data_IF_174228182201
#
_entry.id   IF_174228182201
#
_cell.length_a   1.000
_cell.length_b   1.000
_cell.length_c   1.000
_cell.angle_alpha   90.00
_cell.angle_beta   90.00
_cell.angle_gamma   90.00
#
_symmetry.space_group_name_H-M   'P 1'
#
loop_
_entity.id
_entity.type
_entity.pdbx_description
1 polymer ?
#
# COMPACT_ATOMS: atom_id res chain seq x y z
N UNK A 1 34.02 24.46 -46.25
CA UNK A 1 32.76 23.96 -46.05
C UNK A 1 32.89 22.19 -45.98
N UNK A 2 32.43 21.68 -44.90
CA UNK A 2 31.97 20.36 -44.46
C UNK A 2 31.78 20.51 -43.13
N UNK A 3 30.52 19.44 -42.89
CA UNK A 3 29.87 19.56 -41.79
C UNK A 3 30.44 19.18 -40.32
N UNK A 4 30.42 19.96 -39.03
CA UNK A 4 30.80 19.17 -37.80
C UNK A 4 29.84 18.26 -37.35
N UNK A 5 30.04 17.15 -37.77
CA UNK A 5 28.75 15.99 -36.88
C UNK A 5 29.32 16.50 -35.41
N UNK A 6 28.28 17.50 -34.39
CA UNK A 6 27.97 17.54 -32.94
C UNK A 6 27.51 16.17 -32.58
N UNK A 7 27.96 15.31 -31.99
CA UNK A 7 28.06 14.34 -31.14
C UNK A 7 26.98 15.02 -29.83
N UNK A 8 25.90 14.53 -29.64
CA UNK A 8 25.33 14.44 -29.02
C UNK A 8 25.11 13.87 -27.64
N UNK A 9 26.02 14.18 -27.02
CA UNK A 9 26.34 13.13 -25.53
C UNK A 9 25.09 13.62 -25.17
N UNK A 10 24.21 12.33 -25.15
CA UNK A 10 23.32 11.99 -23.74
C UNK A 10 23.59 12.26 -22.75
N UNK A 11 23.16 12.93 -21.85
CA UNK A 11 23.95 12.31 -20.21
C UNK A 11 22.94 11.40 -19.98
N UNK A 12 24.10 10.06 -19.77
CA UNK A 12 23.00 8.82 -19.82
C UNK A 12 22.76 8.98 -17.44
N UNK A 13 21.93 8.85 -17.49
CA UNK A 13 20.81 8.85 -16.81
C UNK A 13 21.26 7.80 -15.83
N UNK A 14 21.66 8.86 -14.73
CA UNK A 14 22.45 8.30 -13.28
C UNK A 14 21.44 7.55 -12.60
N UNK A 15 21.64 6.15 -12.22
CA UNK A 15 20.96 5.01 -11.69
C UNK A 15 21.33 6.18 -10.30
N UNK A 16 20.01 6.17 -9.63
CA UNK A 16 20.05 6.67 -8.44
C UNK A 16 20.77 5.98 -7.39
N UNK A 17 21.86 6.27 -6.75
CA UNK A 17 22.72 5.45 -5.92
C UNK A 17 22.26 4.80 -4.47
N UNK A 18 21.29 5.75 -4.25
CA UNK A 18 20.42 5.24 -2.70
C UNK A 18 19.87 3.74 -2.93
N UNK A 19 20.16 2.85 -2.03
CA UNK A 19 19.54 1.46 -2.04
C UNK A 19 18.17 2.17 -1.83
N UNK A 20 17.32 1.34 -2.43
CA UNK A 20 15.79 1.30 -2.02
C UNK A 20 15.75 0.80 -0.73
N UNK A 21 15.18 2.23 -0.14
CA UNK A 21 14.37 2.04 1.12
C UNK A 21 13.28 0.74 1.02
N UNK A 22 13.27 0.03 2.44
CA UNK A 22 12.97 -1.22 2.09
C UNK A 22 11.41 -0.82 1.77
N UNK A 23 10.95 -2.24 0.86
CA UNK A 23 9.56 -1.88 0.66
C UNK A 23 8.30 -1.78 1.45
N UNK A 24 7.80 -0.85 1.51
CA UNK A 24 6.46 -1.39 2.18
C UNK A 24 5.96 -2.25 2.48
N UNK A 25 5.91 -3.20 1.43
CA UNK A 25 5.41 -4.36 1.13
C UNK A 25 6.44 -5.24 1.57
N UNK A 26 7.62 -5.35 1.46
CA UNK A 26 8.33 -6.07 2.47
C UNK A 26 8.23 -5.96 3.80
N UNK A 27 7.83 -4.82 4.44
CA UNK A 27 8.10 -4.88 5.97
C UNK A 27 6.58 -5.27 6.03
N UNK A 28 5.80 -5.25 5.26
CA UNK A 28 4.48 -5.45 5.72
C UNK A 28 4.46 -7.08 5.62
N UNK A 29 5.05 -7.67 4.52
CA UNK A 29 4.90 -8.74 5.00
C UNK A 29 5.82 -9.78 6.40
N UNK A 30 7.16 -9.45 6.58
CA UNK A 30 7.19 -9.66 7.68
C UNK A 30 6.62 -9.85 8.90
N UNK A 31 5.80 -7.99 9.36
CA UNK A 31 5.38 -7.95 10.29
C UNK A 31 3.62 -8.67 10.34
N UNK A 32 3.29 -9.17 8.79
CA UNK A 32 2.45 -10.18 9.08
C UNK A 32 2.58 -11.70 9.32
N UNK A 33 3.70 -12.12 9.12
CA UNK A 33 4.29 -13.73 9.47
C UNK A 33 4.88 -13.18 10.91
N UNK A 34 5.11 -12.09 11.56
CA UNK A 34 5.23 -12.01 13.13
C UNK A 34 4.29 -11.63 14.17
N UNK A 35 2.80 -11.52 13.22
CA UNK A 35 1.62 -11.82 13.67
C UNK A 35 0.92 -12.73 14.11
N UNK A 36 1.22 -13.62 12.68
CA UNK A 36 1.05 -14.99 12.27
C UNK A 36 1.33 -15.91 13.71
N UNK A 37 2.82 -16.01 13.92
CA UNK A 37 3.55 -16.98 14.53
C UNK A 37 2.95 -16.13 16.08
N UNK A 38 3.26 -15.11 16.49
CA UNK A 38 2.80 -14.36 17.89
C UNK A 38 1.34 -14.99 18.49
N UNK A 39 0.32 -14.72 17.57
CA UNK A 39 -1.35 -14.83 17.64
C UNK A 39 -1.37 -16.57 18.01
N UNK A 40 -0.52 -17.48 17.41
CA UNK A 40 -0.13 -18.83 17.61
C UNK A 40 0.35 -19.12 19.01
N UNK A 41 1.20 -18.12 19.58
CA UNK A 41 1.94 -18.37 20.73
C UNK A 41 0.87 -18.16 22.02
N UNK A 42 0.42 -17.07 21.64
CA UNK A 42 -0.87 -16.57 22.41
C UNK A 42 -1.90 -17.26 22.54
N UNK A 43 -1.97 -18.23 21.40
CA UNK A 43 -3.25 -19.27 21.52
C UNK A 43 -3.09 -20.46 22.72
N UNK A 44 -1.81 -21.06 22.18
CA UNK A 44 -1.14 -21.92 23.08
C UNK A 44 -0.66 -21.65 24.76
N UNK A 45 -0.58 -20.27 24.78
CA UNK A 45 -0.78 -20.14 26.53
C UNK A 45 -2.09 -19.86 27.23
N UNK A 46 -2.81 -18.82 26.14
CA UNK A 46 -4.37 -18.75 26.62
C UNK A 46 -4.77 -20.76 27.35
N UNK A 47 -4.84 -21.50 25.89
CA UNK A 47 -5.55 -23.14 26.08
C UNK A 47 -4.54 -23.71 27.38
N UNK A 48 -3.07 -23.56 27.11
CA UNK A 48 -2.49 -24.05 28.56
C UNK A 48 -2.87 -23.24 29.85
N UNK A 49 -3.36 -22.27 29.88
CA UNK A 49 -3.71 -21.73 31.16
C UNK A 49 -5.36 -22.34 31.69
N UNK A 50 -6.29 -22.14 30.77
CA UNK A 50 -7.11 -22.91 30.43
C UNK A 50 -7.37 -24.48 31.25
N UNK A 51 -6.63 -25.41 30.28
CA UNK A 51 -6.07 -26.73 30.83
C UNK A 51 -5.63 -26.78 32.10
N UNK A 52 -4.78 -25.59 33.10
CA UNK A 52 -4.54 -26.19 34.01
C UNK A 52 -5.41 -25.50 35.14
N UNK A 53 -6.12 -24.37 35.11
CA UNK A 53 -7.26 -24.13 35.70
C UNK A 53 -8.10 -25.38 35.51
N UNK A 54 -8.64 -25.54 34.60
CA UNK A 54 -9.51 -26.69 34.92
C UNK A 54 -9.27 -28.10 35.72
N UNK A 55 -8.17 -28.52 35.25
CA UNK A 55 -7.20 -29.12 35.68
C UNK A 55 -6.73 -28.81 37.81
N UNK A 56 -6.69 -28.05 37.83
CA UNK A 56 -6.84 -27.61 39.64
C UNK A 56 -7.47 -26.62 40.41
N UNK A 57 -8.66 -26.50 39.64
CA UNK A 57 -9.71 -25.59 39.77
C UNK A 57 -9.23 -24.20 40.56
N UNK A 58 -8.00 -23.70 40.30
CA UNK A 58 -6.77 -22.54 40.89
C UNK A 58 -6.79 -21.94 39.45
N UNK A 59 -6.96 -20.81 40.18
CA UNK A 59 -6.02 -19.53 38.74
C UNK A 59 -4.56 -19.76 39.10
N UNK A 60 -3.81 -19.67 38.29
CA UNK A 60 -2.14 -20.01 38.16
C UNK A 60 -1.84 -18.43 37.77
N UNK A 61 -1.32 -17.62 38.63
CA UNK A 61 -0.91 -16.36 38.28
C UNK A 61 0.33 -16.32 37.38
N UNK A 62 1.14 -17.66 37.64
CA UNK A 62 2.22 -17.38 36.43
C UNK A 62 2.01 -17.76 35.21
N UNK A 63 1.04 -18.26 34.36
CA UNK A 63 0.45 -18.86 33.33
C UNK A 63 -0.54 -17.74 33.18
N UNK A 64 -1.39 -16.45 33.85
CA UNK A 64 -1.84 -15.15 33.70
C UNK A 64 -1.16 -14.73 33.18
N UNK A 65 0.29 -14.07 33.54
CA UNK A 65 1.26 -13.27 33.58
C UNK A 65 2.22 -13.88 31.96
N UNK A 66 2.13 -14.94 31.89
CA UNK A 66 2.52 -15.15 30.19
C UNK A 66 1.48 -15.36 29.28
N UNK A 67 0.32 -15.38 29.73
CA UNK A 67 -0.71 -14.45 28.87
C UNK A 67 -0.92 -13.20 28.33
N UNK A 68 -0.79 -12.59 29.46
CA UNK A 68 -0.42 -10.83 29.50
C UNK A 68 0.67 -10.50 28.78
N UNK A 69 1.76 -11.39 28.77
CA UNK A 69 3.08 -10.92 27.71
C UNK A 69 3.13 -11.66 26.54
N UNK A 70 2.16 -12.61 25.94
CA UNK A 70 2.15 -12.87 24.82
C UNK A 70 1.25 -11.78 24.29
N UNK A 71 0.26 -10.95 24.92
CA UNK A 71 -0.46 -10.14 24.48
C UNK A 71 0.24 -8.88 24.09
N UNK A 72 1.27 -8.61 25.03
CA UNK A 72 1.94 -7.60 25.25
C UNK A 72 2.68 -7.57 23.94
N UNK A 73 3.18 -8.77 23.44
CA UNK A 73 3.89 -8.70 21.98
C UNK A 73 3.21 -8.91 21.41
N UNK A 74 2.21 -8.96 21.08
CA UNK A 74 0.68 -8.57 20.00
C UNK A 74 0.37 -7.16 19.71
N UNK A 75 0.49 -6.56 21.03
CA UNK A 75 0.25 -4.82 20.96
C UNK A 75 1.24 -4.16 20.16
N UNK A 76 2.75 -4.31 20.41
CA UNK A 76 3.51 -4.08 20.26
C UNK A 76 3.79 -4.37 18.33
N UNK A 77 3.74 -5.31 17.50
CA UNK A 77 3.27 -6.14 16.21
C UNK A 77 2.37 -4.96 16.34
N UNK A 78 1.22 -4.94 16.44
CA UNK A 78 0.50 -3.94 15.70
C UNK A 78 0.61 -2.97 15.72
N UNK A 79 1.38 -2.15 16.61
CA UNK A 79 2.04 -0.63 16.95
C UNK A 79 3.03 -0.36 15.50
N UNK A 80 3.54 -1.39 14.93
CA UNK A 80 4.44 -1.51 14.13
C UNK A 80 3.55 -1.29 12.50
N UNK A 81 2.49 -2.36 12.43
CA UNK A 81 1.75 -2.25 11.13
C UNK A 81 1.04 -1.60 11.34
N UNK A 82 0.38 -0.43 11.96
CA UNK A 82 -0.32 0.58 11.73
C UNK A 82 0.72 1.63 11.41
N UNK A 83 1.65 1.75 11.67
CA UNK A 83 2.92 2.98 11.63
C UNK A 83 2.99 2.66 9.57
N UNK A 84 3.58 0.91 9.76
CA UNK A 84 3.72 1.04 8.05
C UNK A 84 1.88 1.17 7.63
N UNK A 85 1.17 0.95 7.98
CA UNK A 85 -0.35 1.69 7.33
C UNK A 85 -0.18 3.42 7.10
N UNK A 86 0.15 3.65 8.47
CA UNK A 86 0.06 5.07 8.13
C UNK A 86 0.96 6.25 7.11
N UNK A 87 2.31 5.25 6.94
CA UNK A 87 3.28 5.89 6.27
C UNK A 87 2.78 5.85 5.03
N UNK A 88 2.37 4.43 4.45
CA UNK A 88 1.58 4.32 3.35
C UNK A 88 0.99 5.32 2.83
N UNK A 89 0.13 5.32 3.63
CA UNK A 89 -0.76 6.54 3.87
C UNK A 89 -0.81 8.02 3.60
N UNK A 90 0.63 7.94 4.33
CA UNK A 90 0.82 9.30 4.25
C UNK A 90 1.43 9.25 2.05
N UNK A 91 2.48 8.78 1.76
CA UNK A 91 2.74 8.30 0.56
C UNK A 91 1.91 8.86 -0.74
N UNK A 92 0.21 8.06 -0.28
CA UNK A 92 -0.67 7.85 -1.09
C UNK A 92 -1.85 10.03 -1.01
N UNK A 93 -1.10 10.29 0.19
CA UNK A 93 -1.33 11.72 0.16
C UNK A 93 -2.64 12.02 -1.25
N UNK A 94 -3.50 11.80 -1.66
CA UNK A 94 -4.64 12.03 -2.95
C UNK A 94 -3.80 13.58 -3.65
N UNK A 95 -2.84 13.56 -4.49
CA UNK A 95 -2.50 14.32 -5.70
C UNK A 95 -3.46 14.84 -6.09
N UNK A 96 -3.83 16.00 -5.50
CA UNK A 96 -5.06 17.20 -5.84
C UNK A 96 -4.88 17.42 -7.71
N UNK A 97 -4.64 16.39 -8.18
CA UNK A 97 -3.99 16.89 -9.26
C UNK A 97 -5.89 16.18 -9.90
N UNK A 98 -6.50 17.25 -10.50
CA UNK A 98 -7.50 17.35 -11.14
C UNK A 98 -7.65 15.69 -12.12
N UNK A 99 -8.25 14.94 -11.50
CA UNK A 99 -8.83 13.98 -12.71
C UNK A 99 -9.09 14.32 -14.00
N UNK A 100 -8.37 14.74 -15.13
CA UNK A 100 -8.73 15.04 -16.75
C UNK A 100 -9.33 13.77 -17.35
N UNK A 101 -10.69 14.04 -17.42
CA UNK A 101 -11.57 12.96 -17.39
C UNK A 101 -11.45 13.39 -19.18
N UNK A 102 -10.56 12.31 -19.93
CA UNK A 102 -10.92 13.64 -21.38
C UNK A 102 -11.94 12.30 -21.93
N UNK A 103 -12.80 13.35 -22.07
CA UNK A 103 -13.96 12.66 -23.17
C UNK A 103 -13.20 12.51 -24.40
N UNK A 104 -13.59 10.82 -24.72
CA UNK A 104 -13.82 10.77 -25.84
C UNK A 104 -14.85 10.62 -26.76
N UNK A 105 -14.60 12.04 -27.98
CA UNK A 105 -15.90 12.38 -28.50
C UNK A 105 -15.34 11.16 -29.76
N UNK A 106 -16.59 10.13 -29.85
CA UNK A 106 -16.50 9.28 -31.56
C UNK A 106 -16.62 10.37 -32.12
N UNK A 107 -15.82 10.80 -32.83
CA UNK A 107 -15.56 11.69 -34.06
C UNK A 107 -16.26 10.34 -35.35
N UNK A 108 -17.31 10.40 -35.30
CA UNK A 108 -18.22 10.36 -36.41
C UNK A 108 -17.95 11.20 -37.48
N UNK A 109 -17.26 11.03 -38.24
CA UNK A 109 -16.91 11.79 -39.81
C UNK A 109 -17.90 10.82 -40.58
N UNK A 110 -19.12 11.20 -40.53
CA UNK A 110 -19.72 11.13 -41.45
C UNK A 110 -20.31 12.26 -42.28
N UNK A 111 -19.31 13.21 -43.39
CA UNK A 111 -19.96 13.86 -44.86
C UNK A 111 -20.73 13.22 -44.92
N UNK A 112 -22.18 14.04 -45.10
CA UNK A 112 -22.80 14.58 -46.18
C UNK A 112 -23.25 15.75 -46.33
N UNK A 113 -22.83 16.18 -47.74
CA UNK A 113 -22.80 16.96 -49.01
C UNK A 113 -24.46 17.07 -48.87
N UNK A 114 -25.11 18.27 -48.35
CA UNK A 114 -26.26 18.58 -49.01
C UNK A 114 -26.64 20.04 -48.74
N UNK A 115 -25.74 20.77 -49.97
CA UNK A 115 -26.54 22.26 -50.79
C UNK A 115 -28.05 21.69 -50.60
N UNK A 116 -28.79 23.14 -50.19
CA UNK A 116 -29.40 24.30 -50.76
C UNK A 116 -29.74 25.44 -50.50
N UNK A 117 -29.20 26.97 -50.41
CA UNK A 117 -29.96 27.56 -50.47
C UNK A 117 -30.94 28.50 -48.97
N UNK A 118 -30.73 29.89 -48.89
CA UNK A 118 -30.95 31.11 -48.08
C UNK A 118 -32.46 31.13 -49.22
N UNK A 119 -33.56 31.83 -48.94
CA UNK A 119 -33.11 33.48 -48.77
C UNK A 119 -34.31 33.94 -47.32
N UNK A 120 -34.26 34.29 -46.25
CA UNK A 120 -34.91 34.81 -45.11
C UNK A 120 -36.25 35.78 -45.63
N UNK A 121 -37.61 35.88 -44.85
CA UNK A 121 -38.04 36.93 -44.65
C UNK A 121 -38.81 36.88 -43.42
N UNK A 122 -38.81 37.77 -42.44
CA UNK A 122 -39.72 38.59 -41.58
C UNK A 122 -40.57 37.49 -40.63
#
# INVERSE_FOLDING_TARGET
>A
MRPIVRGFILPSPQRPETPLAPDAFDDWVVLTTRWDAAYKDYFAVRDARAAAEAASGTPDPELKRNEDEALAVLAVIKAEMDKVVAHTRQRRRPLGGSLVIGTIGNDEAETSSGSEDDPGKK
#
